data_IF_603576607553
#
_entry.id   IF_603576607553
#
_cell.length_a   1.000
_cell.length_b   1.000
_cell.length_c   1.000
_cell.angle_alpha   90.00
_cell.angle_beta   90.00
_cell.angle_gamma   90.00
#
_symmetry.space_group_name_H-M   'P 1'
#
loop_
_entity.id
_entity.type
_entity.pdbx_description
1 polymer ?
#
# COMPACT_ATOMS: atom_id res chain seq x y z
N UNK A 1 3.66 2.23 4.30
CA UNK A 1 3.97 2.86 5.73
C UNK A 1 5.37 2.33 6.03
N UNK A 2 5.58 1.00 5.39
CA UNK A 2 7.12 0.70 5.75
C UNK A 2 7.88 1.49 4.92
N UNK A 3 7.78 2.00 3.48
CA UNK A 3 7.86 2.78 2.52
C UNK A 3 8.24 4.13 3.07
N UNK A 4 7.62 4.78 3.86
CA UNK A 4 7.76 6.03 4.17
C UNK A 4 8.66 6.49 5.47
N UNK A 5 9.29 5.38 5.98
CA UNK A 5 9.80 5.33 6.98
C UNK A 5 11.38 5.05 6.43
N UNK A 6 11.47 4.15 5.59
CA UNK A 6 12.87 3.92 4.93
C UNK A 6 13.21 5.07 4.05
N UNK A 7 12.83 6.26 3.89
CA UNK A 7 13.15 7.56 3.72
C UNK A 7 13.91 8.17 4.65
N UNK A 8 13.28 8.18 6.21
CA UNK A 8 14.06 8.80 6.94
C UNK A 8 14.80 8.58 8.10
N UNK A 9 15.13 7.02 8.08
CA UNK A 9 16.16 6.49 8.91
C UNK A 9 17.22 5.57 7.93
N UNK A 10 18.71 5.49 8.25
CA UNK A 10 19.17 4.71 7.28
C UNK A 10 19.21 3.75 8.43
N UNK A 11 18.54 3.17 9.76
CA UNK A 11 18.54 2.29 9.78
C UNK A 11 17.51 1.04 9.73
N UNK A 12 17.33 -0.11 9.64
CA UNK A 12 16.81 -1.48 9.35
C UNK A 12 15.91 -1.49 10.88
N UNK A 13 14.80 -0.54 10.36
CA UNK A 13 13.47 -0.50 11.54
C UNK A 13 12.93 -2.18 11.66
N UNK A 14 13.25 -2.89 12.49
CA UNK A 14 12.37 -3.86 12.32
C UNK A 14 10.97 -3.97 12.29
N UNK A 15 9.66 -4.10 11.33
CA UNK A 15 8.93 -3.46 12.24
C UNK A 15 7.86 -4.65 11.85
N UNK A 16 7.55 -5.05 13.26
CA UNK A 16 6.02 -6.09 13.18
C UNK A 16 4.97 -6.26 12.64
N UNK A 17 4.92 -5.79 11.10
CA UNK A 17 3.49 -5.71 10.63
C UNK A 17 2.20 -6.40 11.07
N UNK A 18 2.62 -7.80 12.19
CA UNK A 18 1.99 -8.61 11.87
C UNK A 18 0.80 -8.01 13.35
N UNK A 19 1.42 -7.10 13.85
CA UNK A 19 0.38 -6.81 15.02
C UNK A 19 -1.01 -5.26 14.41
N UNK A 20 -0.67 -5.38 13.43
CA UNK A 20 -1.94 -4.70 13.01
C UNK A 20 -2.82 -5.03 12.15
N UNK A 21 -2.80 -6.17 11.69
CA UNK A 21 -3.51 -7.10 11.02
C UNK A 21 -3.90 -7.77 12.46
N UNK A 22 -3.54 -8.50 13.33
CA UNK A 22 -3.97 -9.21 14.35
C UNK A 22 -5.02 -8.17 15.20
N UNK A 23 -4.64 -7.17 15.35
CA UNK A 23 -5.77 -6.41 16.08
C UNK A 23 -6.55 -5.78 15.46
N UNK A 24 -6.70 -6.62 14.59
CA UNK A 24 -8.54 -6.30 13.21
C UNK A 24 -9.95 -6.71 14.08
N UNK A 25 -10.82 -5.64 13.48
CA UNK A 25 -12.11 -6.58 14.48
C UNK A 25 -12.95 -7.41 14.08
N UNK A 26 -12.00 -8.32 13.36
CA UNK A 26 -12.88 -9.32 12.26
C UNK A 26 -11.75 -10.55 12.58
N UNK A 27 -11.36 -10.88 13.73
CA UNK A 27 -10.20 -11.80 13.90
C UNK A 27 -10.84 -13.33 13.66
N UNK A 28 -12.14 -13.98 13.82
CA UNK A 28 -12.09 -15.08 13.97
C UNK A 28 -12.74 -15.81 12.70
N UNK A 29 -12.24 -14.81 11.52
CA UNK A 29 -12.22 -15.21 10.05
C UNK A 29 -10.92 -14.16 8.98
N UNK A 30 -10.30 -15.35 8.29
CA UNK A 30 -9.23 -14.61 7.64
C UNK A 30 -9.67 -14.18 6.11
N UNK A 31 -10.40 -12.51 6.47
CA UNK A 31 -11.44 -12.44 5.52
C UNK A 31 -10.10 -11.33 4.92
N UNK A 32 -8.72 -10.78 5.40
CA UNK A 32 -8.12 -9.42 4.87
C UNK A 32 -8.90 -8.62 6.55
N UNK A 33 -8.54 -7.64 6.12
CA UNK A 33 -8.53 -6.37 6.59
C UNK A 33 -8.76 -4.57 5.33
N UNK A 34 -9.57 -4.20 5.97
CA UNK A 34 -9.71 -2.80 5.03
C UNK A 34 -8.38 -1.76 5.04
N UNK A 35 -7.89 -1.19 4.09
CA UNK A 35 -7.12 -0.42 4.21
C UNK A 35 -7.23 1.05 5.18
N UNK A 36 -8.70 1.24 5.25
CA UNK A 36 -9.02 2.30 6.51
C UNK A 36 -8.66 1.76 7.74
N UNK A 37 -9.56 0.39 8.07
CA UNK A 37 -8.84 0.25 9.42
C UNK A 37 -7.77 -0.19 9.73
N UNK A 38 -7.01 -0.63 9.07
CA UNK A 38 -5.56 -0.88 9.08
C UNK A 38 -4.43 0.45 9.71
N UNK A 39 -5.14 1.78 8.79
CA UNK A 39 -4.23 2.92 8.80
C UNK A 39 -4.93 3.47 10.31
N UNK A 40 -6.23 2.94 10.54
CA UNK A 40 -7.06 3.71 12.10
C UNK A 40 -6.47 3.50 12.97
N UNK A 41 -5.85 1.74 13.21
CA UNK A 41 -4.72 1.29 14.15
C UNK A 41 -3.73 1.84 14.19
N UNK A 42 -3.24 2.00 12.90
CA UNK A 42 -1.77 2.37 12.53
C UNK A 42 -1.62 3.88 13.25
N UNK A 43 -2.62 4.33 13.21
CA UNK A 43 -2.88 5.96 14.37
C UNK A 43 -3.09 5.59 15.34
N UNK A 44 -4.07 5.03 16.00
CA UNK A 44 -4.41 5.08 17.42
C UNK A 44 -3.61 4.00 18.25
N UNK A 45 -3.06 3.22 17.44
CA UNK A 45 -1.90 2.42 18.35
C UNK A 45 -0.32 2.33 17.72
N UNK A 46 -0.13 2.45 16.96
CA UNK A 46 0.66 2.51 16.69
C UNK A 46 1.46 1.28 15.98
N UNK A 47 2.81 1.05 15.32
CA UNK A 47 3.15 -0.06 14.51
C UNK A 47 4.70 -0.01 15.37
N UNK A 48 4.90 -1.22 16.40
CA UNK A 48 5.90 -1.32 16.96
C UNK A 48 6.65 -1.64 16.13
N UNK A 49 8.17 -1.28 16.42
CA UNK A 49 9.84 -1.23 16.01
C UNK A 49 10.65 -1.41 16.50
N UNK A 50 11.91 -2.01 16.85
CA UNK A 50 13.54 -1.99 17.11
C UNK A 50 13.91 -0.48 18.13
N UNK A 51 13.52 0.60 17.39
CA UNK A 51 13.28 1.76 18.29
C UNK A 51 12.09 2.64 18.68
N UNK A 52 11.40 1.74 19.23
CA UNK A 52 10.02 2.68 19.77
C UNK A 52 8.44 2.20 18.79
N UNK A 53 7.64 2.79 19.07
CA UNK A 53 6.34 2.58 18.41
C UNK A 53 6.51 4.20 17.60
N UNK A 54 5.45 3.56 16.41
CA UNK A 54 5.62 4.69 15.19
C UNK A 54 4.45 4.81 15.04
N UNK A 55 3.61 6.20 14.69
CA UNK A 55 2.23 6.22 14.60
C UNK A 55 1.91 6.94 13.24
N UNK A 56 1.36 6.69 12.71
CA UNK A 56 0.85 8.03 11.91
C UNK A 56 0.33 8.74 12.24
N UNK A 57 -0.28 9.97 11.88
CA UNK A 57 -0.49 11.33 12.45
C UNK A 57 -1.61 11.35 12.12
N UNK A 58 -2.15 11.31 10.53
CA UNK A 58 -3.53 11.18 10.30
C UNK A 58 -3.38 10.36 9.11
N UNK A 59 -4.72 10.40 7.96
CA UNK A 59 -4.92 9.54 6.71
C UNK A 59 -6.02 10.60 5.95
N UNK A 60 -6.19 10.35 5.17
CA UNK A 60 -6.80 10.91 4.09
C UNK A 60 -7.30 9.72 3.01
N UNK A 61 -8.22 9.74 2.48
CA UNK A 61 -8.79 9.11 0.93
C UNK A 61 -8.56 10.33 -0.18
N UNK A 62 -7.93 10.05 -1.14
CA UNK A 62 -7.89 10.79 -2.44
C UNK A 62 -8.74 9.68 -3.70
N UNK A 63 -9.31 10.96 -4.29
CA UNK A 63 -10.07 10.72 -5.43
C UNK A 63 -10.05 10.50 -7.09
N UNK A 64 -8.63 11.25 -6.93
CA UNK A 64 -7.76 11.72 -8.97
C UNK A 64 -7.00 11.47 -8.45
N UNK A 65 -6.15 11.38 -10.11
CA UNK A 65 -4.58 10.81 -10.46
C UNK A 65 -3.88 12.21 -9.75
N UNK A 66 -4.37 13.28 -9.75
CA UNK A 66 -3.68 14.33 -10.06
C UNK A 66 -3.27 14.79 -8.68
N UNK A 67 -4.41 14.10 -7.91
CA UNK A 67 -3.88 14.45 -5.94
C UNK A 67 -2.94 13.53 -5.34
N UNK A 68 -3.11 12.33 -6.35
CA UNK A 68 -2.23 11.18 -5.79
C UNK A 68 -0.69 11.33 -6.52
N UNK A 69 -0.63 12.18 -7.64
CA UNK A 69 0.96 12.85 -7.50
C UNK A 69 1.19 13.79 -7.14
N UNK A 70 -0.16 14.70 -6.41
CA UNK A 70 0.90 15.80 -5.45
C UNK A 70 0.84 14.70 -3.70
N UNK A 71 0.10 13.77 -3.34
CA UNK A 71 0.30 13.00 -2.43
C UNK A 71 1.48 12.22 -2.15
N UNK A 72 2.27 12.12 -3.16
CA UNK A 72 3.09 10.94 -3.42
C UNK A 72 4.57 12.14 -3.29
N UNK A 73 4.47 13.32 -3.87
CA UNK A 73 5.73 14.34 -3.93
C UNK A 73 5.78 14.98 -2.38
N UNK A 74 4.45 15.28 -1.49
CA UNK A 74 4.16 16.08 -0.15
C UNK A 74 4.24 14.79 1.28
N UNK A 75 4.29 13.36 0.51
CA UNK A 75 3.84 13.01 1.75
C UNK A 75 4.14 11.50 1.92
N UNK A 76 4.93 11.05 0.25
CA UNK A 76 5.16 10.09 0.16
C UNK A 76 4.64 9.40 -0.47
N UNK A 77 4.95 7.76 -0.35
CA UNK A 77 4.35 6.75 -0.90
C UNK A 77 2.75 6.70 -0.27
N UNK A 78 1.82 6.19 -1.11
CA UNK A 78 0.55 6.11 -0.78
C UNK A 78 -0.18 5.18 -0.94
N UNK A 79 -0.65 4.00 -0.46
CA UNK A 79 -1.74 2.68 -0.10
C UNK A 79 -2.81 3.42 -1.46
N UNK A 80 -3.10 1.95 -1.87
CA UNK A 80 -3.86 1.48 -3.27
C UNK A 80 -4.24 0.13 -3.07
N UNK A 81 -5.83 0.26 -3.35
CA UNK A 81 -6.59 -0.96 -3.31
C UNK A 81 -6.47 -1.31 -5.20
N UNK A 82 -5.96 -2.32 -5.28
CA UNK A 82 -6.21 -3.10 -6.23
C UNK A 82 -6.89 -4.67 -6.55
N UNK A 83 -7.65 -4.82 -7.79
CA UNK A 83 -8.50 -6.47 -7.66
C UNK A 83 -7.48 -7.15 -8.57
N UNK A 84 -7.43 -8.60 -7.76
CA UNK A 84 -5.86 -9.28 -8.26
C UNK A 84 -7.23 -10.49 -9.20
N UNK A 85 -6.68 -10.52 -10.48
CA UNK A 85 -7.56 -11.27 -11.48
C UNK A 85 -6.66 -13.04 -11.63
N UNK A 86 -5.28 -12.68 -11.67
CA UNK A 86 -4.13 -13.33 -11.84
C UNK A 86 -2.46 -12.71 -11.56
N UNK A 87 -2.18 -13.54 -10.04
CA UNK A 87 -1.25 -12.84 -9.42
C UNK A 87 0.21 -13.44 -9.90
N UNK A 88 0.23 -14.66 -11.45
CA UNK A 88 0.96 -14.85 -12.12
C UNK A 88 1.72 -13.88 -12.95
N UNK A 89 0.61 -12.81 -13.66
CA UNK A 89 0.79 -11.91 -14.32
C UNK A 89 1.81 -10.54 -13.94
N UNK A 90 2.43 -9.71 -14.83
CA UNK A 90 2.39 -8.59 -15.06
C UNK A 90 1.45 -7.64 -14.78
N UNK A 91 0.13 -7.57 -15.07
CA UNK A 91 -0.98 -6.90 -15.03
C UNK A 91 -2.28 -7.62 -14.46
N UNK A 92 -1.64 -8.08 -12.54
CA UNK A 92 -2.51 -8.93 -12.27
C UNK A 92 -3.87 -8.44 -12.14
N UNK A 93 -3.91 -6.95 -12.26
CA UNK A 93 -5.49 -6.05 -12.06
C UNK A 93 -5.82 -6.68 -13.40
N UNK A 94 -5.60 -7.11 -14.44
CA UNK A 94 -6.40 -7.56 -15.18
C UNK A 94 -6.96 -9.07 -15.64
N UNK A 95 -8.26 -9.38 -15.85
CA UNK A 95 -8.67 -10.64 -16.02
C UNK A 95 -10.33 -10.60 -16.13
N UNK A 96 -10.29 -12.35 -16.47
CA UNK A 96 -11.63 -12.57 -16.53
C UNK A 96 -12.23 -12.99 -14.75
N UNK A 97 -11.71 -13.82 -13.88
CA UNK A 97 -12.60 -14.15 -12.50
C UNK A 97 -11.52 -13.44 -11.51
N UNK A 98 -12.04 -12.86 -10.81
CA UNK A 98 -11.63 -12.31 -9.34
C UNK A 98 -10.72 -12.99 -8.66
N UNK A 99 -9.78 -12.80 -8.60
CA UNK A 99 -9.40 -13.93 -7.16
C UNK A 99 -9.19 -13.09 -5.88
N UNK A 100 -9.66 -12.16 -5.28
CA UNK A 100 -9.69 -10.73 -4.08
C UNK A 100 -9.19 -9.53 -4.48
N UNK A 101 -9.09 -8.95 -3.54
CA UNK A 101 -8.38 -7.48 -3.15
C UNK A 101 -7.14 -7.89 -3.07
N UNK A 102 -5.99 -6.54 -3.57
CA UNK A 102 -4.47 -6.42 -3.00
C UNK A 102 -4.14 -5.39 -2.22
N UNK A 103 -3.70 -4.74 -1.56
CA UNK A 103 -3.01 -3.55 -1.24
C UNK A 103 -1.72 -3.63 -1.76
N UNK A 104 -1.42 -2.45 -2.52
CA UNK A 104 0.06 -2.05 -2.75
C UNK A 104 -0.01 -0.96 -2.29
N UNK A 105 1.94 -0.37 -2.37
CA UNK A 105 2.34 1.05 -2.28
C UNK A 105 2.28 1.03 -3.53
N UNK A 106 2.26 2.49 -3.90
CA UNK A 106 2.89 3.61 -5.08
C UNK A 106 3.56 4.73 -4.33
N UNK A 107 4.59 4.66 -4.78
CA UNK A 107 6.04 4.99 -4.36
C UNK A 107 6.76 6.11 -5.25
N UNK A 108 6.33 6.45 -6.18
CA UNK A 108 6.49 7.27 -7.34
C UNK A 108 5.66 6.90 -8.68
N UNK A 109 6.00 8.08 -9.60
CA UNK A 109 5.47 8.00 -11.25
C UNK A 109 6.83 8.80 -12.19
N UNK A 110 6.12 8.11 -13.39
CA UNK A 110 7.07 8.66 -14.32
C UNK A 110 6.08 8.57 -15.51
N UNK A 111 6.63 8.91 -17.04
CA UNK A 111 5.52 9.76 -18.02
C UNK A 111 4.83 7.99 -18.62
N UNK A 112 5.58 6.63 -17.76
CA UNK A 112 4.75 5.30 -17.73
C UNK A 112 3.55 5.47 -17.48
N UNK A 113 3.23 5.46 -15.98
CA UNK A 113 2.56 5.56 -14.88
C UNK A 113 2.93 5.37 -13.81
N UNK A 114 2.01 4.91 -12.32
CA UNK A 114 2.73 4.62 -11.18
C UNK A 114 3.49 3.35 -10.90
N UNK A 115 4.25 3.82 -10.46
CA UNK A 115 5.36 3.05 -9.94
C UNK A 115 4.62 2.00 -8.34
N UNK A 116 4.62 1.15 -8.56
CA UNK A 116 3.88 0.17 -7.52
C UNK A 116 4.97 -0.25 -7.06
N UNK A 117 5.39 -0.59 -5.63
CA UNK A 117 6.01 -1.55 -5.24
C UNK A 117 4.93 -2.49 -4.46
N UNK A 118 5.57 -3.87 -4.62
CA UNK A 118 4.44 -5.13 -4.03
C UNK A 118 5.22 -5.78 -3.09
N UNK A 119 4.01 -6.35 -2.56
CA UNK A 119 4.75 -7.39 -1.12
C UNK A 119 5.09 -8.87 -2.02
N UNK A 120 4.54 -9.04 -3.06
CA UNK A 120 5.57 -10.42 -3.66
C UNK A 120 6.67 -11.14 -3.45
N UNK A 121 7.68 -10.45 -2.96
CA UNK A 121 9.00 -10.42 -3.17
C UNK A 121 9.80 -9.65 -4.34
N UNK A 122 11.16 -10.08 -4.63
CA UNK A 122 11.91 -9.48 -5.82
C UNK A 122 11.86 -10.43 -6.87
N UNK A 123 11.25 -11.62 -6.78
CA UNK A 123 11.28 -12.49 -7.88
C UNK A 123 10.19 -11.97 -8.99
N UNK A 124 8.82 -11.27 -8.24
CA UNK A 124 8.18 -10.41 -9.22
C UNK A 124 8.54 -9.12 -9.95
N UNK A 125 7.52 -8.97 -11.56
CA UNK A 125 7.70 -8.15 -11.65
C UNK A 125 9.76 -7.71 -11.67
N UNK A 126 9.23 -6.05 -11.91
CA UNK A 126 11.07 -5.88 -11.94
C UNK A 126 11.76 -5.56 -10.45
N UNK A 127 12.03 -6.55 -9.57
CA UNK A 127 12.78 -6.54 -8.20
C UNK A 127 11.78 -5.79 -7.56
N UNK A 128 10.58 -6.74 -7.00
CA UNK A 128 9.15 -6.18 -6.80
C UNK A 128 8.14 -5.13 -7.07
N UNK A 129 8.87 -4.64 -8.41
CA UNK A 129 8.22 -3.37 -8.79
C UNK A 129 7.54 -3.24 -9.91
N UNK A 130 6.68 -3.23 -10.16
CA UNK A 130 5.29 -2.58 -11.38
C UNK A 130 4.80 -1.53 -12.04
N UNK A 131 4.84 -1.12 -13.27
CA UNK A 131 3.91 0.28 -13.25
C UNK A 131 2.66 -0.33 -13.81
N UNK A 132 1.99 0.75 -13.14
CA UNK A 132 0.30 0.88 -13.45
C UNK A 132 0.13 2.08 -14.64
N UNK A 133 0.33 1.78 -15.58
CA UNK A 133 0.03 2.75 -16.78
C UNK A 133 -1.14 3.85 -16.40
N UNK A 134 -0.93 5.12 -16.79
CA UNK A 134 -2.78 6.09 -16.18
C UNK A 134 -3.17 5.76 -16.99
N UNK A 135 -3.52 5.07 -17.94
CA UNK A 135 -4.71 4.74 -18.81
C UNK A 135 -5.41 3.25 -17.88
N UNK A 136 -4.81 2.74 -16.68
CA UNK A 136 -5.62 1.96 -16.12
C UNK A 136 -6.15 2.16 -14.44
N UNK A 137 -5.58 3.96 -13.80
CA UNK A 137 -6.04 4.59 -13.36
C UNK A 137 -7.63 3.85 -12.62
N UNK A 138 -8.35 4.06 -13.41
CA UNK A 138 -9.54 3.06 -13.33
C UNK A 138 -10.07 1.91 -12.42
N UNK A 139 -9.15 1.17 -12.63
CA UNK A 139 -8.64 -0.17 -11.74
C UNK A 139 -8.81 -0.08 -10.01
N UNK A 140 -7.97 0.95 -9.65
CA UNK A 140 -7.68 1.41 -8.78
C UNK A 140 -9.18 1.49 -7.91
N UNK A 141 -9.45 0.94 -6.86
CA UNK A 141 -10.65 1.03 -5.80
C UNK A 141 -10.59 1.98 -4.43
N UNK A 142 -9.48 1.99 -4.21
CA UNK A 142 -8.85 3.00 -2.97
C UNK A 142 -7.76 3.62 -2.80
N UNK A 143 -7.48 4.87 -2.75
CA UNK A 143 -6.39 5.65 -2.74
C UNK A 143 -6.19 6.25 -1.23
N UNK A 144 -5.36 5.67 -0.59
CA UNK A 144 -5.21 6.45 1.37
C UNK A 144 -3.33 6.93 1.04
N UNK A 145 -3.79 8.38 1.55
CA UNK A 145 -2.03 8.79 1.86
C UNK A 145 -2.63 9.10 3.42
N UNK A 146 -0.68 8.85 3.83
CA UNK A 146 -0.80 8.82 5.14
C UNK A 146 -0.20 10.21 5.57
N UNK A 147 -0.01 11.22 6.93
CA UNK A 147 0.60 12.31 7.02
C UNK A 147 1.21 11.93 8.21
#
# INVERSE_FOLDING_TARGET
ITDMKLKTSKKDNNIDLKQIYNARSDKDHDNGMSIKEALSLARTHGIKSNVGTIKIHDFAMIGSEQILKQAILCNGPVLIALPVYDSSRNDFWNGAELEGGHCVAVVGYDKNGFIIRNSWGRSYGRNGYWTLPYSEFNKIKEIWTCI
#
